data_IF_924586106665
#
_entry.id   IF_924586106665
#
_cell.length_a   1.000
_cell.length_b   1.000
_cell.length_c   1.000
_cell.angle_alpha   90.00
_cell.angle_beta   90.00
_cell.angle_gamma   90.00
#
_symmetry.space_group_name_H-M   'P 1'
#
loop_
_entity.id
_entity.type
_entity.pdbx_description
1 polymer ?
#
# COMPACT_ATOMS: atom_id res chain seq x y z
N UNK A 1 49.02 10.54 -54.69
CA UNK A 1 49.20 9.30 -54.67
C UNK A 1 49.58 8.59 -53.12
N UNK A 2 48.34 7.95 -52.69
CA UNK A 2 47.65 7.68 -51.03
C UNK A 2 46.70 8.21 -50.70
N UNK A 3 45.44 8.39 -50.77
CA UNK A 3 44.61 7.53 -50.66
C UNK A 3 43.84 7.88 -48.81
N UNK A 4 42.78 8.83 -48.56
CA UNK A 4 41.33 8.36 -49.07
C UNK A 4 41.30 7.23 -47.52
N UNK A 5 39.81 8.28 -46.99
CA UNK A 5 38.52 7.53 -46.18
C UNK A 5 38.88 7.10 -44.91
N UNK A 6 38.55 7.13 -43.92
CA UNK A 6 37.08 7.08 -43.22
C UNK A 6 37.51 7.57 -41.64
N UNK A 7 35.61 8.52 -41.41
CA UNK A 7 35.36 8.92 -40.36
C UNK A 7 34.46 7.77 -39.58
N UNK A 8 34.88 7.21 -38.23
CA UNK A 8 33.70 6.52 -37.11
C UNK A 8 32.69 7.58 -37.05
N UNK A 9 32.02 7.40 -37.49
CA UNK A 9 30.48 7.38 -37.08
C UNK A 9 30.28 6.56 -35.45
N UNK A 10 30.34 6.78 -34.35
CA UNK A 10 29.91 6.11 -33.01
C UNK A 10 29.01 6.93 -32.80
N UNK A 11 27.58 6.64 -33.03
CA UNK A 11 26.31 6.40 -32.70
C UNK A 11 26.17 5.83 -31.16
N UNK A 12 26.19 6.44 -30.05
CA UNK A 12 26.44 6.30 -28.77
C UNK A 12 24.66 6.63 -28.77
N UNK A 13 23.86 5.45 -28.66
CA UNK A 13 22.43 5.66 -28.03
C UNK A 13 22.73 5.91 -26.60
N UNK A 14 22.07 7.34 -26.42
CA UNK A 14 22.00 7.94 -25.48
C UNK A 14 20.69 7.45 -24.66
N UNK A 15 20.75 6.26 -24.05
CA UNK A 15 19.77 4.91 -23.47
C UNK A 15 19.51 6.41 -22.26
N UNK A 16 18.36 7.15 -22.48
CA UNK A 16 18.11 8.18 -21.21
C UNK A 16 17.45 7.30 -20.46
N UNK A 17 17.55 5.76 -19.83
CA UNK A 17 16.82 5.85 -18.41
C UNK A 17 17.20 6.90 -17.77
N UNK A 18 16.06 7.84 -17.88
CA UNK A 18 15.64 8.55 -16.87
C UNK A 18 15.13 8.08 -15.48
N UNK A 19 16.51 8.55 -14.92
CA UNK A 19 16.88 8.33 -13.33
C UNK A 19 15.44 8.65 -12.70
N UNK A 20 14.28 8.01 -12.26
CA UNK A 20 13.12 8.32 -11.72
C UNK A 20 13.87 8.94 -10.64
N UNK A 21 13.11 9.80 -9.99
CA UNK A 21 13.57 10.56 -8.58
C UNK A 21 13.28 9.45 -7.71
N UNK A 22 14.73 8.93 -7.07
CA UNK A 22 14.28 7.91 -5.49
C UNK A 22 14.03 9.28 -4.55
N UNK A 23 12.15 8.90 -4.56
CA UNK A 23 11.53 9.53 -3.56
C UNK A 23 11.86 8.99 -2.09
N UNK A 24 12.82 10.00 -1.48
CA UNK A 24 13.31 9.87 0.28
C UNK A 24 11.87 10.13 1.02
N UNK A 25 12.00 8.70 1.40
CA UNK A 25 10.62 8.32 2.09
C UNK A 25 10.98 9.02 3.65
N UNK A 26 10.20 9.94 3.92
CA UNK A 26 10.42 11.11 4.79
C UNK A 26 10.18 10.06 6.07
N UNK A 27 11.43 10.14 7.12
CA UNK A 27 11.03 9.62 8.27
C UNK A 27 10.46 10.29 9.09
N UNK A 28 8.88 9.65 9.42
CA UNK A 28 8.31 9.70 10.48
C UNK A 28 6.59 8.75 10.66
N UNK A 29 6.21 9.11 11.53
CA UNK A 29 5.16 8.10 11.87
C UNK A 29 4.43 7.93 10.50
N UNK A 30 3.98 6.25 10.51
CA UNK A 30 3.24 6.57 9.45
C UNK A 30 1.44 6.69 9.85
N UNK A 31 0.63 6.02 8.93
CA UNK A 31 -1.08 5.73 9.29
C UNK A 31 -1.42 4.55 8.91
N UNK A 32 -2.63 4.13 9.11
CA UNK A 32 -3.39 2.87 9.02
C UNK A 32 -4.61 3.24 8.73
N UNK A 33 -5.17 2.14 8.15
CA UNK A 33 -6.97 2.80 7.99
C UNK A 33 -7.46 1.00 8.25
N UNK A 34 -7.49 0.71 9.57
CA UNK A 34 -9.32 -0.42 9.64
C UNK A 34 -10.20 -0.10 9.02
N UNK A 35 -10.58 -1.32 8.25
CA UNK A 35 -12.02 -0.80 7.32
C UNK A 35 -12.92 -2.25 7.58
N UNK A 36 -13.93 -2.70 7.86
CA UNK A 36 -14.39 -3.81 7.54
C UNK A 36 -16.39 -3.42 6.66
N UNK A 37 -16.58 -4.71 6.41
CA UNK A 37 -17.95 -4.42 5.82
C UNK A 37 -19.29 -4.44 7.42
N UNK A 38 -19.58 -3.29 7.35
CA UNK A 38 -21.02 -3.12 8.58
C UNK A 38 -21.84 -4.49 8.50
N UNK A 39 -21.90 -4.88 9.72
CA UNK A 39 -23.17 -6.19 9.52
C UNK A 39 -22.71 -7.47 8.81
N UNK A 40 -21.50 -8.05 8.66
CA UNK A 40 -21.29 -9.00 7.82
C UNK A 40 -21.51 -9.92 7.83
N UNK A 41 -21.88 -10.75 9.05
CA UNK A 41 -22.29 -11.70 9.42
C UNK A 41 -23.55 -12.06 9.48
N UNK A 42 -24.43 -10.73 9.28
CA UNK A 42 -25.92 -10.71 9.02
C UNK A 42 -26.22 -10.19 7.49
N UNK A 43 -25.26 -9.92 6.72
CA UNK A 43 -25.57 -9.63 5.26
C UNK A 43 -25.15 -11.20 4.67
N UNK A 44 -24.47 -12.19 5.35
CA UNK A 44 -24.16 -13.30 4.62
C UNK A 44 -25.00 -14.28 4.93
N UNK A 45 -25.81 -14.02 6.05
CA UNK A 45 -26.98 -14.84 6.35
C UNK A 45 -27.92 -14.50 5.00
N UNK A 46 -28.38 -13.56 4.69
CA UNK A 46 -29.29 -12.84 3.66
C UNK A 46 -28.99 -13.55 2.38
N UNK A 47 -27.59 -14.28 2.01
CA UNK A 47 -27.51 -14.02 0.48
C UNK A 47 -25.97 -13.20 0.14
N UNK A 48 -25.70 -12.86 -0.88
CA UNK A 48 -24.57 -12.79 -1.88
C UNK A 48 -24.07 -10.74 -1.54
N UNK A 49 -25.46 -10.47 -0.77
CA UNK A 49 -25.04 -8.69 -0.10
C UNK A 49 -23.38 -8.67 0.72
N UNK A 50 -23.51 -9.77 1.24
CA UNK A 50 -22.08 -9.76 2.24
C UNK A 50 -20.69 -9.99 1.00
N UNK A 51 -20.82 -10.69 0.06
CA UNK A 51 -19.63 -11.09 -1.03
C UNK A 51 -19.79 -9.49 -1.99
N UNK A 52 -21.06 -8.80 -2.44
CA UNK A 52 -21.15 -7.64 -2.64
C UNK A 52 -20.62 -6.78 -2.20
N UNK A 53 -20.68 -6.76 -0.86
CA UNK A 53 -20.22 -5.52 0.00
C UNK A 53 -18.41 -5.93 0.02
N UNK A 54 -18.01 -6.72 -0.02
CA UNK A 54 -16.12 -7.02 0.25
C UNK A 54 -15.98 -6.63 -1.13
N UNK A 55 -16.37 -7.27 -2.32
CA UNK A 55 -15.77 -6.79 -4.00
C UNK A 55 -15.80 -5.54 -4.22
N UNK A 56 -16.95 -4.80 -3.24
CA UNK A 56 -17.25 -3.59 -3.53
C UNK A 56 -15.48 -2.55 -2.94
N UNK A 57 -15.49 -3.26 -1.46
CA UNK A 57 -14.49 -2.53 -0.81
C UNK A 57 -12.78 -2.77 -1.29
N UNK A 58 -12.54 -3.78 -2.14
CA UNK A 58 -11.71 -4.57 -2.41
C UNK A 58 -11.48 -4.09 -4.19
N UNK A 59 -12.46 -3.86 -4.84
CA UNK A 59 -12.27 -3.03 -6.10
C UNK A 59 -11.99 -1.52 -5.86
N UNK A 60 -12.33 -0.91 -4.80
CA UNK A 60 -12.49 0.67 -4.50
C UNK A 60 -10.65 0.76 -3.75
N UNK A 61 -10.31 -0.35 -3.59
CA UNK A 61 -8.61 -0.10 -2.97
C UNK A 61 -8.11 -0.68 -4.18
N UNK A 62 -8.10 -1.04 -5.11
CA UNK A 62 -7.24 -1.20 -5.82
C UNK A 62 -7.34 -0.52 -6.81
N UNK A 63 -8.38 -0.25 -7.01
CA UNK A 63 -8.77 1.51 -7.84
C UNK A 63 -8.09 2.86 -7.32
N UNK A 64 -8.09 3.04 -6.47
CA UNK A 64 -7.40 4.28 -5.47
C UNK A 64 -5.90 4.12 -5.27
N UNK A 65 -5.35 2.53 -5.24
CA UNK A 65 -3.65 1.95 -5.31
C UNK A 65 -3.15 2.16 -6.46
N UNK A 66 -4.21 2.19 -8.05
CA UNK A 66 -3.85 1.70 -9.03
C UNK A 66 -3.85 2.96 -9.79
N UNK A 67 -4.61 4.28 -9.47
CA UNK A 67 -5.04 5.57 -10.25
C UNK A 67 -4.50 6.50 -9.15
N UNK A 68 -4.52 6.59 -7.99
CA UNK A 68 -4.24 7.92 -7.65
C UNK A 68 -2.58 7.31 -6.44
N UNK A 69 -2.28 6.01 -6.76
CA UNK A 69 -1.28 5.83 -5.48
C UNK A 69 0.00 4.90 -6.52
N UNK A 70 -0.53 5.05 -7.52
CA UNK A 70 0.43 4.57 -8.66
C UNK A 70 2.06 4.41 -8.59
N UNK A 71 2.90 5.08 -8.11
CA UNK A 71 4.47 5.60 -7.94
C UNK A 71 4.61 4.93 -7.04
N UNK A 72 6.10 4.78 -7.17
CA UNK A 72 7.13 4.56 -6.09
C UNK A 72 7.09 5.55 -5.26
N UNK A 73 7.35 5.29 -3.49
CA UNK A 73 6.95 6.18 -2.44
C UNK A 73 5.94 6.69 -2.37
N UNK A 74 5.01 6.46 -2.76
CA UNK A 74 3.44 6.89 -2.02
C UNK A 74 2.55 5.41 -2.31
N UNK A 75 3.14 4.50 -1.69
CA UNK A 75 2.45 3.00 -2.30
C UNK A 75 1.48 2.61 -0.91
N UNK A 76 0.25 2.21 -1.35
CA UNK A 76 -0.89 1.58 -0.40
C UNK A 76 -0.39 0.46 -0.18
N UNK A 77 -0.22 -0.32 0.98
CA UNK A 77 -0.46 -1.44 1.35
C UNK A 77 -1.30 -1.85 1.76
N UNK A 78 -2.27 -3.22 1.46
CA UNK A 78 -3.71 -3.48 1.79
C UNK A 78 -3.63 -4.94 2.30
N UNK A 79 -3.79 -5.16 3.63
CA UNK A 79 -3.04 -6.22 4.67
C UNK A 79 -5.31 -6.88 4.81
N UNK A 80 -5.94 -8.01 4.06
CA UNK A 80 -6.88 -8.73 4.61
C UNK A 80 -7.07 -9.71 5.47
N UNK A 81 -7.75 -9.20 6.44
CA UNK A 81 -8.43 -10.24 7.79
C UNK A 81 -9.58 -9.80 8.10
N UNK A 82 -10.00 -11.47 7.79
CA UNK A 82 -11.59 -11.84 7.46
C UNK A 82 -12.36 -10.77 6.37
N UNK A 83 -13.29 -10.68 6.37
CA UNK A 83 -14.19 -9.42 6.17
C UNK A 83 -13.62 -7.84 5.98
N UNK A 84 -12.78 -7.53 6.63
CA UNK A 84 -12.00 -6.18 6.24
C UNK A 84 -10.67 -6.26 5.75
N UNK A 85 -10.10 -5.18 6.08
CA UNK A 85 -8.87 -4.72 5.45
C UNK A 85 -8.14 -4.03 6.44
N UNK A 86 -6.72 -4.31 7.04
CA UNK A 86 -5.74 -2.73 6.88
C UNK A 86 -5.08 -2.35 5.80
N UNK A 87 -5.19 -0.69 5.84
CA UNK A 87 -4.47 -0.33 4.54
C UNK A 87 -3.61 0.55 5.04
N UNK A 88 -2.27 0.36 4.65
CA UNK A 88 -0.74 1.21 5.19
C UNK A 88 -0.30 1.92 4.14
N UNK A 89 -0.31 3.04 4.69
CA UNK A 89 0.75 4.30 3.87
C UNK A 89 2.34 4.22 3.53
N UNK A 90 3.37 4.06 2.79
CA UNK A 90 4.58 3.35 2.65
C UNK A 90 5.01 5.16 2.99
N UNK A 91 4.68 6.19 3.31
CA UNK A 91 4.82 7.40 3.15
C UNK A 91 4.74 8.06 4.60
N UNK A 92 5.33 9.17 5.56
CA UNK A 92 4.89 9.71 6.23
C UNK A 92 4.13 11.27 6.11
N UNK A 93 3.24 11.59 6.67
CA UNK A 93 2.21 12.69 6.48
C UNK A 93 1.56 13.33 7.56
N UNK A 94 1.73 14.62 7.85
CA UNK A 94 2.30 15.80 8.93
C UNK A 94 0.51 15.93 8.98
N UNK A 95 -0.41 15.60 8.04
CA UNK A 95 -1.72 15.49 8.65
C UNK A 95 -2.55 14.44 7.92
N UNK A 96 -3.58 13.53 8.58
CA UNK A 96 -4.32 12.27 8.29
C UNK A 96 -5.47 13.11 7.08
N UNK A 97 -5.28 14.14 7.14
CA UNK A 97 -6.63 14.36 5.62
C UNK A 97 -6.48 13.36 4.72
N UNK A 98 -5.47 13.15 3.81
CA UNK A 98 -5.80 12.18 3.04
C UNK A 98 -6.18 10.85 3.13
N UNK A 99 -5.32 10.40 4.82
CA UNK A 99 -5.86 9.23 4.93
C UNK A 99 -7.33 9.32 5.10
N UNK A 100 -8.11 10.08 5.76
CA UNK A 100 -9.57 10.44 5.99
C UNK A 100 -10.08 10.39 4.78
N UNK A 101 -9.31 11.00 3.85
CA UNK A 101 -10.07 11.20 2.38
C UNK A 101 -10.13 9.75 1.58
N UNK A 102 -8.94 9.16 1.72
CA UNK A 102 -9.31 7.41 1.23
C UNK A 102 -10.26 6.75 2.12
N UNK A 103 -10.11 6.55 3.62
CA UNK A 103 -11.44 6.35 4.22
C UNK A 103 -12.53 6.39 3.52
N UNK A 104 -13.13 7.62 3.69
CA UNK A 104 -14.17 8.39 2.98
C UNK A 104 -14.84 7.70 1.71
N UNK A 105 -14.18 7.94 0.50
CA UNK A 105 -13.94 7.41 -0.66
C UNK A 105 -14.18 6.13 -0.35
N UNK A 106 -13.87 5.13 0.01
CA UNK A 106 -14.23 3.49 0.51
C UNK A 106 -15.52 3.60 0.75
N UNK A 107 -15.71 4.22 1.93
CA UNK A 107 -16.53 3.66 2.45
C UNK A 107 -17.84 4.36 1.55
N UNK A 108 -17.79 5.43 0.77
CA UNK A 108 -18.97 5.90 -0.22
C UNK A 108 -19.06 4.78 -1.17
N UNK A 109 -17.69 4.19 -1.76
CA UNK A 109 -17.87 3.44 -2.76
C UNK A 109 -18.72 2.26 -2.46
N UNK A 110 -18.21 1.40 -1.28
CA UNK A 110 -19.47 0.66 -0.61
C UNK A 110 -20.79 0.64 -0.22
N UNK A 111 -20.86 2.01 -0.41
CA UNK A 111 -22.31 2.68 0.13
C UNK A 111 -22.80 2.51 -1.41
N UNK A 112 -22.32 2.70 -3.03
CA UNK A 112 -22.84 2.77 -3.78
C UNK A 112 -23.17 0.69 -4.39
N UNK A 113 -22.42 0.22 -3.46
CA UNK A 113 -23.08 -1.17 -3.59
C UNK A 113 -23.92 -1.65 -2.64
N UNK A 114 -24.78 -0.94 -2.19
CA UNK A 114 -25.88 -0.79 -1.35
C UNK A 114 -25.33 -1.75 0.44
N UNK A 115 -24.11 -1.66 0.52
CA UNK A 115 -23.67 -2.13 2.08
C UNK A 115 -23.41 -0.95 2.26
N UNK A 116 -22.53 -1.06 3.96
CA UNK A 116 -22.45 0.13 4.71
C UNK A 116 -20.70 -0.53 5.22
N UNK A 117 -20.13 0.62 5.36
CA UNK A 117 -18.32 -0.27 5.99
C UNK A 117 -18.36 0.79 7.14
N UNK A 118 -17.18 0.44 7.86
CA UNK A 118 -17.02 1.10 8.82
C UNK A 118 -15.60 1.41 8.71
N UNK A 119 -14.70 2.22 9.31
CA UNK A 119 -13.08 2.99 9.04
C UNK A 119 -12.74 2.91 10.45
N UNK A 120 -11.46 3.02 11.02
CA UNK A 120 -11.13 3.25 11.47
C UNK A 120 -9.25 3.41 11.66
N UNK A 121 -8.74 5.12 12.09
CA UNK A 121 -7.79 5.32 11.91
C UNK A 121 -6.82 5.27 13.02
N UNK A 122 -5.32 5.15 12.14
CA UNK A 122 -4.58 5.54 13.75
C UNK A 122 -3.29 5.20 12.97
N UNK A 123 -2.46 6.05 14.10
CA UNK A 123 -1.65 6.92 13.36
C UNK A 123 0.00 6.16 14.01
N UNK A 124 0.88 5.64 13.87
CA UNK A 124 2.17 5.42 14.43
C UNK A 124 3.10 4.52 13.55
N UNK A 125 4.19 3.71 13.78
CA UNK A 125 4.69 3.39 13.55
C UNK A 125 4.34 1.25 13.22
N UNK A 126 3.70 1.10 11.86
CA UNK A 126 3.21 0.01 11.52
C UNK A 126 4.33 -1.02 11.83
N UNK A 127 4.99 -1.59 13.08
CA UNK A 127 6.10 -2.38 13.05
C UNK A 127 5.49 -3.71 13.98
N UNK A 128 6.33 -4.66 13.29
CA UNK A 128 5.67 -5.64 14.18
C UNK A 128 6.25 -5.23 15.71
N UNK A 129 5.23 -6.55 16.76
CA UNK A 129 5.55 -6.56 17.93
C UNK A 129 6.80 -7.63 18.68
N UNK A 130 7.65 -7.18 18.34
CA UNK A 130 8.78 -8.51 18.15
C UNK A 130 9.44 -8.55 19.77
N UNK A 131 8.70 -7.84 20.59
CA UNK A 131 8.62 -7.90 21.90
C UNK A 131 8.29 -9.42 22.63
N UNK A 132 6.99 -9.80 21.74
CA UNK A 132 6.32 -10.99 22.25
C UNK A 132 7.34 -12.42 21.49
N UNK A 133 8.20 -11.80 20.68
CA UNK A 133 8.72 -13.02 19.98
C UNK A 133 9.04 -14.38 20.93
N UNK A 134 9.04 -15.62 20.75
CA UNK A 134 9.63 -16.60 21.04
C UNK A 134 11.30 -16.45 21.08
N UNK A 135 11.75 -16.72 21.91
CA UNK A 135 13.55 -16.39 21.94
C UNK A 135 14.26 -17.02 21.05
N UNK A 136 13.70 -18.23 20.21
CA UNK A 136 14.58 -18.79 19.26
C UNK A 136 14.48 -18.38 18.32
N UNK A 137 13.01 -17.39 17.65
CA UNK A 137 13.52 -15.99 16.66
C UNK A 137 13.96 -14.73 16.91
N UNK A 138 13.96 -14.62 18.14
CA UNK A 138 14.50 -13.19 18.70
C UNK A 138 15.85 -13.43 18.51
N UNK A 139 16.99 -14.52 19.09
CA UNK A 139 18.11 -14.99 18.62
C UNK A 139 18.66 -15.15 17.55
N UNK A 140 17.88 -15.54 16.66
CA UNK A 140 18.04 -15.64 14.97
C UNK A 140 18.07 -14.48 14.49
N UNK A 141 17.11 -13.50 14.89
CA UNK A 141 17.02 -12.20 14.13
C UNK A 141 18.60 -11.01 15.02
N UNK A 142 19.29 -11.47 16.08
CA UNK A 142 20.53 -11.17 16.79
C UNK A 142 21.41 -11.05 16.21
N UNK A 143 21.30 -12.71 15.74
CA UNK A 143 22.73 -13.09 14.56
C UNK A 143 22.78 -12.67 13.05
N UNK A 144 21.53 -12.64 12.92
CA UNK A 144 21.41 -12.42 10.97
C UNK A 144 21.71 -11.17 10.71
N UNK A 145 21.63 -10.12 11.62
CA UNK A 145 21.86 -9.03 11.52
C UNK A 145 20.85 -8.17 10.63
N UNK A 146 19.53 -8.43 10.44
CA UNK A 146 18.72 -8.25 9.54
C UNK A 146 17.90 -7.07 10.00
N UNK A 147 17.77 -5.83 9.91
CA UNK A 147 16.55 -5.07 10.42
C UNK A 147 15.08 -5.21 9.23
N UNK A 148 15.23 -6.18 8.31
CA UNK A 148 14.38 -6.57 7.97
C UNK A 148 13.79 -7.47 8.55
N UNK A 149 12.62 -7.20 9.41
CA UNK A 149 11.37 -7.40 9.94
C UNK A 149 10.52 -8.46 8.93
N UNK A 150 10.31 -9.79 9.82
CA UNK A 150 9.64 -11.14 8.82
C UNK A 150 8.41 -10.99 8.35
#
# INVERSE_FOLDING_TARGET
>A
MTNDTESPLTSGVVTDEACKPTIEIEAGPRWSIWIDIEGFSVLWGKGDLAITGLRALMSGIFAIGTRAYAGDGERLFAHQFGDGFVIVGDFHEAALDRCAAIAVALMRHVTTAGCLARAAIAEGEFSDYSGCWPKEIRQKIEWDQSDDVV
#
